data_IF_926352442930
#
_entry.id   IF_926352442930
#
_cell.length_a   1.000
_cell.length_b   1.000
_cell.length_c   1.000
_cell.angle_alpha   90.00
_cell.angle_beta   90.00
_cell.angle_gamma   90.00
#
_symmetry.space_group_name_H-M   'P 1'
#
loop_
_entity.id
_entity.type
_entity.pdbx_description
1 polymer ?
#
# COMPACT_ATOMS: atom_id res chain seq x y z
N UNK A 1 -15.70 92.50 -16.50
CA UNK A 1 -16.37 92.67 -17.45
C UNK A 1 -17.15 90.89 -17.80
N UNK A 2 -18.67 91.09 -17.98
CA UNK A 2 -19.68 90.38 -18.48
C UNK A 2 -19.52 88.85 -18.25
N UNK A 3 -20.58 88.52 -17.49
CA UNK A 3 -21.70 88.14 -17.53
C UNK A 3 -21.95 86.75 -18.23
N UNK A 4 -22.38 85.87 -18.09
CA UNK A 4 -23.65 85.26 -18.60
C UNK A 4 -23.69 83.52 -18.06
N UNK A 5 -24.54 82.97 -17.18
CA UNK A 5 -26.06 82.75 -17.43
C UNK A 5 -25.69 81.25 -18.23
N UNK A 6 -26.58 80.42 -17.46
CA UNK A 6 -27.68 79.43 -18.22
C UNK A 6 -27.87 77.99 -17.74
N UNK A 7 -29.05 78.18 -17.05
CA UNK A 7 -30.00 76.60 -17.35
C UNK A 7 -29.29 75.18 -16.81
N UNK A 8 -30.24 75.19 -15.56
CA UNK A 8 -30.18 73.82 -15.22
C UNK A 8 -31.24 72.70 -16.00
N UNK A 9 -30.43 71.98 -16.12
CA UNK A 9 -31.48 70.82 -16.53
C UNK A 9 -31.66 69.28 -15.46
N UNK A 10 -32.42 69.35 -15.07
CA UNK A 10 -32.70 68.12 -14.06
C UNK A 10 -33.24 66.87 -15.48
N UNK A 11 -32.87 65.76 -14.75
CA UNK A 11 -33.45 64.88 -15.57
C UNK A 11 -32.98 63.09 -14.67
N UNK A 12 -34.35 63.16 -14.35
CA UNK A 12 -34.38 61.69 -13.78
C UNK A 12 -34.49 60.50 -14.41
N UNK A 13 -33.42 59.56 -13.88
CA UNK A 13 -33.29 57.74 -14.87
C UNK A 13 -32.99 57.56 -13.75
N UNK A 14 -33.67 56.94 -13.08
CA UNK A 14 -34.18 55.10 -13.08
C UNK A 14 -32.73 54.44 -12.75
N UNK A 15 -33.94 54.25 -11.43
CA UNK A 15 -32.72 53.18 -10.40
C UNK A 15 -33.10 51.62 -11.45
N UNK A 16 -32.35 51.24 -12.14
CA UNK A 16 -32.43 49.31 -12.28
C UNK A 16 -32.13 48.47 -11.17
N UNK A 17 -32.46 48.40 -10.25
CA UNK A 17 -32.44 47.30 -9.27
C UNK A 17 -31.88 45.88 -10.36
N UNK A 18 -31.01 45.70 -10.98
CA UNK A 18 -30.54 44.02 -11.15
C UNK A 18 -30.30 43.47 -10.41
N UNK A 19 -31.33 42.68 -9.36
CA UNK A 19 -31.05 41.73 -9.28
C UNK A 19 -30.38 40.28 -9.60
N UNK A 20 -29.36 40.21 -9.43
CA UNK A 20 -28.62 38.94 -9.43
C UNK A 20 -28.79 37.81 -8.83
N UNK A 21 -29.44 37.26 -8.86
CA UNK A 21 -29.63 35.58 -8.50
C UNK A 21 -28.44 34.91 -8.76
N UNK A 22 -27.19 35.17 -7.78
CA UNK A 22 -26.28 34.53 -7.58
C UNK A 22 -26.77 32.78 -7.06
N UNK A 23 -26.78 32.25 -8.36
CA UNK A 23 -27.28 30.48 -8.16
C UNK A 23 -25.90 30.05 -7.00
N UNK A 24 -26.15 29.14 -5.70
CA UNK A 24 -25.45 28.55 -4.98
C UNK A 24 -24.13 27.67 -5.84
N UNK A 25 -23.70 27.52 -5.22
CA UNK A 25 -22.17 26.62 -5.99
C UNK A 25 -22.83 25.37 -5.78
N UNK A 26 -23.32 24.55 -7.03
CA UNK A 26 -23.12 22.82 -6.75
C UNK A 26 -22.32 22.24 -5.86
N UNK A 27 -22.63 22.04 -4.64
CA UNK A 27 -21.82 20.97 -4.03
C UNK A 27 -21.06 20.11 -4.49
N UNK A 28 -20.31 20.07 -4.44
CA UNK A 28 -18.81 18.78 -5.24
C UNK A 28 -19.13 17.77 -4.76
N UNK A 29 -19.86 16.61 -5.63
CA UNK A 29 -19.87 15.05 -4.95
C UNK A 29 -18.78 14.93 -3.82
N UNK A 30 -19.01 14.40 -2.73
CA UNK A 30 -17.67 14.03 -2.14
C UNK A 30 -17.11 12.99 -2.93
N UNK A 31 -15.59 13.32 -3.03
CA UNK A 31 -14.76 12.33 -3.94
C UNK A 31 -14.83 10.98 -3.26
N UNK A 32 -14.90 9.92 -3.37
CA UNK A 32 -14.94 8.79 -2.99
C UNK A 32 -13.56 8.67 -3.03
N UNK A 33 -12.92 8.72 -2.11
CA UNK A 33 -11.66 8.56 -1.47
C UNK A 33 -11.82 6.92 -1.73
N UNK A 34 -11.00 6.47 -2.57
CA UNK A 34 -11.13 4.89 -2.83
C UNK A 34 -9.63 4.71 -1.87
N UNK A 35 -10.25 4.31 -0.51
CA UNK A 35 -9.21 4.00 0.01
C UNK A 35 -8.54 2.99 -0.51
N UNK A 36 -7.52 3.11 -1.07
CA UNK A 36 -6.49 2.11 -1.22
C UNK A 36 -5.83 1.14 -0.44
N UNK A 37 -6.55 0.15 -0.29
CA UNK A 37 -6.07 -0.75 0.83
C UNK A 37 -4.94 -1.47 0.01
N UNK A 38 -3.71 -0.38 0.44
CA UNK A 38 -2.51 -1.10 -0.22
C UNK A 38 -2.73 -2.84 1.10
N UNK A 39 -2.67 -3.17 0.27
CA UNK A 39 -2.28 -4.79 0.75
C UNK A 39 -1.02 -4.70 1.79
N UNK A 40 -1.55 -5.19 3.07
CA UNK A 40 -0.01 -5.05 3.77
C UNK A 40 0.78 -6.21 3.79
N UNK A 41 1.88 -6.22 3.37
CA UNK A 41 2.90 -6.76 3.01
C UNK A 41 3.84 -6.93 3.69
N UNK A 42 4.16 -8.13 4.26
CA UNK A 42 4.62 -8.92 5.10
C UNK A 42 6.11 -9.18 4.52
N UNK A 43 7.08 -8.86 4.73
CA UNK A 43 8.72 -9.43 4.07
C UNK A 43 9.51 -9.44 5.48
N UNK A 44 10.18 -10.73 5.34
CA UNK A 44 11.30 -11.39 6.04
C UNK A 44 12.37 -11.53 4.93
N UNK A 45 13.74 -11.67 5.25
CA UNK A 45 14.90 -11.78 4.97
C UNK A 45 15.52 -12.52 5.52
N UNK A 46 16.01 -14.03 5.27
CA UNK A 46 17.26 -14.72 5.93
C UNK A 46 18.27 -15.24 5.20
N UNK A 47 19.06 -15.46 5.75
CA UNK A 47 20.73 -15.75 5.51
C UNK A 47 21.04 -16.79 5.96
N UNK A 48 21.37 -17.91 5.48
CA UNK A 48 21.70 -19.41 5.77
C UNK A 48 23.33 -19.63 5.65
N UNK A 49 24.13 -19.63 6.68
CA UNK A 49 25.40 -19.54 6.47
C UNK A 49 26.05 -20.98 7.01
N UNK A 50 26.78 -22.11 6.69
CA UNK A 50 27.31 -23.25 7.55
C UNK A 50 25.75 -24.13 8.16
N UNK A 51 24.81 -24.03 7.61
CA UNK A 51 23.25 -24.48 8.32
C UNK A 51 22.93 -23.38 9.38
N UNK A 52 23.67 -22.33 9.41
CA UNK A 52 22.90 -21.52 10.38
C UNK A 52 22.06 -20.66 10.23
N UNK A 53 20.39 -20.22 10.49
CA UNK A 53 19.78 -19.43 9.94
C UNK A 53 20.20 -18.35 11.12
N UNK A 54 20.20 -16.99 10.36
CA UNK A 54 20.22 -15.58 10.66
C UNK A 54 18.88 -14.90 10.09
N UNK A 55 18.29 -14.17 10.90
CA UNK A 55 17.32 -12.78 10.29
C UNK A 55 15.94 -13.08 11.53
N UNK A 56 14.91 -12.49 11.56
CA UNK A 56 13.79 -12.71 12.62
C UNK A 56 13.65 -14.00 13.04
N UNK A 57 14.04 -13.62 14.56
CA UNK A 57 13.80 -15.26 15.49
C UNK A 57 12.31 -15.26 15.91
N UNK A 58 11.29 -14.59 15.57
CA UNK A 58 10.08 -14.58 16.03
C UNK A 58 9.32 -15.29 14.69
N UNK A 59 7.95 -15.64 15.03
CA UNK A 59 6.64 -16.14 14.30
C UNK A 59 6.51 -14.52 12.85
N UNK A 60 6.53 -14.96 12.04
CA UNK A 60 6.27 -14.23 11.17
C UNK A 60 4.77 -14.05 11.37
N UNK A 61 3.86 -12.73 11.62
CA UNK A 61 2.81 -12.45 11.58
C UNK A 61 1.75 -11.74 10.38
N UNK A 62 0.71 -12.20 9.63
CA UNK A 62 0.39 -11.49 8.80
C UNK A 62 -0.93 -11.74 8.56
N UNK A 63 -1.43 -10.52 8.22
CA UNK A 63 -3.18 -11.04 8.19
C UNK A 63 -3.42 -11.37 7.03
N UNK A 64 -4.87 -11.88 7.28
CA UNK A 64 -5.45 -12.37 6.07
C UNK A 64 -5.56 -11.64 4.91
N UNK A 65 -5.27 -11.97 3.29
CA UNK A 65 -5.58 -11.49 2.47
C UNK A 65 -4.42 -10.51 2.69
N UNK A 66 -3.62 -10.72 3.21
CA UNK A 66 -2.08 -9.93 3.01
C UNK A 66 -1.63 -10.49 1.96
N UNK A 67 -0.28 -9.95 2.14
CA UNK A 67 0.99 -10.26 0.87
C UNK A 67 2.53 -10.97 1.90
N UNK A 68 2.67 -11.74 1.75
CA UNK A 68 4.38 -11.95 2.42
C UNK A 68 5.01 -12.35 1.19
N UNK A 69 6.16 -11.99 1.37
CA UNK A 69 7.64 -11.96 0.37
C UNK A 69 8.57 -12.16 1.56
N UNK A 70 9.20 -13.66 1.41
CA UNK A 70 10.28 -14.48 1.92
C UNK A 70 11.28 -14.26 1.27
N UNK A 71 12.65 -14.09 1.34
CA UNK A 71 13.65 -14.00 0.70
C UNK A 71 14.63 -14.84 1.46
N UNK A 72 15.71 -15.49 1.02
CA UNK A 72 16.20 -16.15 1.34
C UNK A 72 17.62 -16.01 0.70
N UNK A 73 18.98 -15.96 1.38
CA UNK A 73 20.44 -16.15 0.60
C UNK A 73 21.00 -17.72 1.64
N UNK A 74 21.33 -18.13 0.68
CA UNK A 74 21.86 -19.55 1.76
C UNK A 74 23.70 -19.65 0.85
N UNK A 75 23.94 -19.89 1.39
CA UNK A 75 25.81 -20.17 1.09
C UNK A 75 26.09 -22.21 0.20
N UNK A 76 24.82 -22.97 0.38
CA UNK A 76 24.52 -23.68 -0.12
C UNK A 76 23.37 -23.97 -0.82
N UNK A 77 23.53 -24.85 -2.02
CA UNK A 77 21.88 -25.45 -2.93
C UNK A 77 20.96 -25.93 -1.63
N UNK A 78 19.69 -25.51 -1.89
CA UNK A 78 18.62 -25.91 -1.56
C UNK A 78 17.63 -25.46 -1.93
N UNK A 79 16.05 -26.13 -1.68
CA UNK A 79 15.03 -25.48 -1.53
C UNK A 79 14.06 -24.74 -0.33
N UNK A 80 13.68 -23.31 -0.29
CA UNK A 80 12.92 -22.87 0.37
C UNK A 80 11.50 -23.39 -0.08
N UNK A 81 10.59 -24.25 1.21
CA UNK A 81 9.70 -24.34 1.46
C UNK A 81 8.65 -23.82 2.34
N UNK A 82 6.97 -23.24 1.63
CA UNK A 82 6.19 -23.09 2.79
C UNK A 82 5.32 -23.87 2.79
N UNK A 83 5.18 -24.54 3.87
CA UNK A 83 4.35 -25.50 3.63
C UNK A 83 2.45 -25.14 3.74
N UNK A 84 1.18 -26.30 3.36
CA UNK A 84 -0.16 -25.32 3.22
C UNK A 84 0.01 -24.82 2.17
N UNK A 85 1.02 -23.39 1.80
CA UNK A 85 0.83 -22.25 0.78
C UNK A 85 1.18 -23.28 -0.45
N UNK A 86 1.86 -24.50 -0.61
CA UNK A 86 2.80 -24.87 -1.77
C UNK A 86 3.76 -23.90 -2.49
N UNK A 87 4.24 -23.01 -1.60
CA UNK A 87 5.24 -22.25 -2.20
C UNK A 87 6.49 -22.88 -2.19
N UNK A 88 7.30 -22.61 -2.99
CA UNK A 88 8.93 -22.90 -3.26
C UNK A 88 9.74 -22.26 -3.83
N UNK A 89 10.97 -21.94 -3.85
CA UNK A 89 12.24 -21.26 -4.43
C UNK A 89 13.04 -22.31 -4.06
N UNK A 90 14.00 -22.61 -5.49
CA UNK A 90 15.53 -23.06 -5.57
C UNK A 90 16.36 -21.92 -4.87
N UNK A 91 17.58 -22.32 -4.11
CA UNK A 91 18.90 -21.34 -3.61
C UNK A 91 19.29 -22.17 -3.92
N UNK A 92 20.61 -20.94 -5.09
CA UNK A 92 21.87 -21.18 -5.18
C UNK A 92 22.81 -20.62 -4.52
N UNK A 93 24.06 -20.58 -4.56
CA UNK A 93 24.78 -20.41 -3.37
C UNK A 93 24.98 -18.86 -3.77
N UNK A 94 25.27 -17.97 -2.40
CA UNK A 94 25.15 -16.97 -2.75
C UNK A 94 24.35 -16.25 -3.28
N UNK A 95 23.09 -16.69 -4.12
CA UNK A 95 22.18 -15.79 -5.08
C UNK A 95 21.07 -16.07 -3.61
N UNK A 96 20.39 -14.60 -4.03
CA UNK A 96 18.97 -14.64 -3.33
C UNK A 96 17.63 -14.75 -3.93
N UNK A 97 16.74 -15.90 -2.96
CA UNK A 97 15.42 -16.16 -3.63
C UNK A 97 14.69 -16.05 -3.29
N UNK A 98 13.60 -15.75 -3.85
CA UNK A 98 12.32 -15.13 -2.76
C UNK A 98 11.06 -16.01 -3.70
N UNK A 99 9.94 -16.06 -2.39
CA UNK A 99 8.72 -16.50 -2.76
C UNK A 99 8.00 -15.36 -2.29
N UNK A 100 6.68 -15.01 -3.10
CA UNK A 100 5.62 -13.89 -2.83
C UNK A 100 4.31 -14.98 -3.07
N UNK A 101 3.54 -14.64 -1.97
CA UNK A 101 2.45 -14.96 -1.81
C UNK A 101 1.16 -14.62 -1.13
N UNK A 102 -0.22 -14.27 -2.05
CA UNK A 102 -0.99 -14.17 -0.65
C UNK A 102 -1.59 -14.66 0.54
N UNK A 103 -1.74 -14.41 1.67
CA UNK A 103 -2.43 -15.15 2.68
C UNK A 103 -3.59 -15.32 2.96
N UNK A 104 -4.30 -16.24 1.84
CA UNK A 104 -5.65 -16.40 2.03
C UNK A 104 -6.15 -17.44 2.78
N UNK A 105 -5.15 -17.75 3.49
CA UNK A 105 -5.56 -19.60 4.36
C UNK A 105 -5.19 -19.12 5.53
N UNK A 106 -5.80 -18.67 6.69
CA UNK A 106 -5.52 -18.74 8.25
C UNK A 106 -5.05 -19.76 8.67
N UNK A 107 -4.24 -19.56 9.54
CA UNK A 107 -3.18 -20.78 10.49
C UNK A 107 -1.80 -20.27 10.53
N UNK A 108 -1.42 -21.33 10.83
CA UNK A 108 0.45 -21.46 11.35
C UNK A 108 1.37 -22.91 10.32
N UNK A 109 2.02 -22.01 9.31
CA UNK A 109 2.53 -22.52 8.43
C UNK A 109 3.94 -22.91 8.86
N UNK A 110 4.30 -23.72 8.70
CA UNK A 110 5.99 -24.20 8.14
C UNK A 110 7.04 -23.50 7.16
N UNK A 111 7.86 -22.79 7.49
CA UNK A 111 8.91 -22.57 6.93
C UNK A 111 9.65 -23.05 7.00
N UNK A 112 10.56 -23.90 5.37
CA UNK A 112 11.73 -25.00 5.76
C UNK A 112 12.64 -24.55 4.87
N UNK A 113 13.59 -25.05 4.98
CA UNK A 113 14.80 -25.27 3.78
C UNK A 113 14.92 -26.80 3.40
N UNK A 114 14.35 -27.36 2.38
CA UNK A 114 13.79 -28.65 2.24
C UNK A 114 15.12 -29.68 2.35
N UNK A 115 16.05 -29.81 2.00
CA UNK A 115 17.39 -30.76 1.44
C UNK A 115 17.77 -30.57 2.77
N UNK A 116 18.27 -29.28 3.86
CA UNK A 116 18.84 -29.62 4.68
C UNK A 116 18.29 -29.71 6.27
N UNK A 117 16.54 -29.09 5.96
CA UNK A 117 15.85 -29.90 7.03
C UNK A 117 16.21 -28.55 8.13
N UNK A 118 16.54 -27.36 7.63
CA UNK A 118 16.23 -26.02 8.54
C UNK A 118 15.33 -25.72 8.50
N UNK A 119 14.93 -25.65 10.05
CA UNK A 119 13.68 -24.87 9.57
C UNK A 119 13.72 -22.80 9.83
N UNK A 120 13.10 -22.40 9.59
CA UNK A 120 12.75 -21.34 9.61
C UNK A 120 11.64 -20.46 10.54
N UNK A 121 11.41 -19.43 10.78
CA UNK A 121 10.57 -18.83 11.68
C UNK A 121 8.91 -19.45 11.23
N UNK A 122 8.12 -20.08 11.61
CA UNK A 122 6.24 -19.74 11.01
C UNK A 122 5.89 -19.27 11.06
N UNK A 123 4.94 -18.80 9.71
CA UNK A 123 3.75 -18.11 9.22
C UNK A 123 2.97 -18.33 10.14
N UNK A 124 2.25 -17.14 10.71
CA UNK A 124 0.70 -17.16 11.09
C UNK A 124 0.27 -16.15 11.09
N UNK A 125 -0.92 -16.84 10.16
CA UNK A 125 -1.77 -16.15 9.50
C UNK A 125 -3.68 -15.73 10.16
N UNK A 126 -3.76 -14.56 10.47
CA UNK A 126 -5.01 -14.04 11.01
C UNK A 126 -5.69 -12.69 11.09
#
# INVERSE_FOLDING_TARGET
>A
MTTARGFAFALLAGAALLSACAAPPAAEPPALQAESSAASVVSADFEVVDGQVRGPSERLQAPHGGLVRLTVRSDEADELHVHGYDKSAQLRPGEPATVEFRTDIPGVFEIELHHSGSALPSLVVR
#
